data_IF_510697001694
#
_entry.id   IF_510697001694
#
_cell.length_a   1.000
_cell.length_b   1.000
_cell.length_c   1.000
_cell.angle_alpha   90.00
_cell.angle_beta   90.00
_cell.angle_gamma   90.00
#
_symmetry.space_group_name_H-M   'P 1'
#
loop_
_entity.id
_entity.type
_entity.pdbx_description
1 polymer ?
#
# COMPACT_ATOMS: atom_id res chain seq x y z
N UNK A 1 36.05 1.88 -3.82
CA UNK A 1 37.84 1.86 -3.82
C UNK A 1 37.77 3.34 -4.99
N UNK A 2 36.99 3.95 -5.76
CA UNK A 2 37.56 5.46 -6.00
C UNK A 2 37.11 6.56 -5.76
N UNK A 3 37.50 6.77 -4.13
CA UNK A 3 37.23 7.69 -3.41
C UNK A 3 38.95 7.41 -2.30
N UNK A 4 39.35 6.76 -2.63
CA UNK A 4 40.54 7.02 -1.52
C UNK A 4 41.69 7.27 -3.00
N UNK A 5 41.73 6.97 -3.81
CA UNK A 5 42.79 7.82 -5.05
C UNK A 5 42.07 9.15 -5.49
N UNK A 6 41.11 10.14 -5.07
CA UNK A 6 41.28 11.19 -5.20
C UNK A 6 41.80 12.11 -3.92
N UNK A 7 41.76 11.50 -2.82
CA UNK A 7 42.56 12.27 -1.36
C UNK A 7 44.07 12.24 -1.72
N UNK A 8 44.76 11.38 -2.17
CA UNK A 8 46.22 11.44 -2.62
C UNK A 8 46.80 11.99 -3.34
N UNK A 9 45.89 12.94 -4.44
CA UNK A 9 46.53 13.95 -5.43
C UNK A 9 46.37 15.26 -5.10
N UNK A 10 45.64 15.51 -4.07
CA UNK A 10 45.78 16.99 -3.13
C UNK A 10 47.03 17.36 -1.88
N UNK A 11 47.78 16.45 -1.70
CA UNK A 11 48.47 16.39 -0.54
C UNK A 11 50.07 15.99 -1.07
N UNK A 12 50.84 17.08 -1.84
CA UNK A 12 52.43 16.44 -1.40
C UNK A 12 53.00 16.87 -0.13
N UNK A 13 52.66 15.34 0.23
CA UNK A 13 53.16 15.10 1.77
C UNK A 13 54.84 15.28 1.82
N UNK A 14 55.49 16.17 2.26
CA UNK A 14 56.80 16.21 2.29
C UNK A 14 57.79 15.27 3.79
N UNK A 15 58.33 14.36 3.06
CA UNK A 15 59.22 13.30 4.59
C UNK A 15 59.16 13.52 5.57
N UNK A 16 58.83 13.66 5.99
CA UNK A 16 58.28 13.88 8.00
C UNK A 16 57.16 13.68 8.59
N UNK A 17 56.28 12.66 8.50
CA UNK A 17 55.45 12.74 9.40
C UNK A 17 54.48 11.00 9.43
N UNK A 18 55.68 9.72 9.89
CA UNK A 18 55.20 8.80 10.11
C UNK A 18 54.52 8.73 11.27
N UNK A 19 54.12 9.76 12.29
CA UNK A 19 53.25 9.77 13.17
C UNK A 19 51.88 9.65 12.60
N UNK A 20 51.75 11.11 11.49
CA UNK A 20 50.54 11.22 11.10
C UNK A 20 50.14 10.43 10.24
N UNK A 21 50.57 9.53 9.58
CA UNK A 21 50.18 8.26 8.85
C UNK A 21 50.02 7.16 9.59
N UNK A 22 50.63 6.79 11.30
CA UNK A 22 50.02 5.76 12.14
C UNK A 22 48.61 6.54 12.22
N UNK A 23 48.63 7.38 12.72
CA UNK A 23 46.97 8.45 13.09
C UNK A 23 46.04 7.90 11.69
N UNK A 24 46.69 8.32 11.06
CA UNK A 24 45.56 8.37 9.46
C UNK A 24 44.72 7.17 9.32
N UNK A 25 45.99 6.18 9.30
CA UNK A 25 45.74 4.60 9.40
C UNK A 25 45.09 3.93 10.63
N UNK A 26 45.54 4.50 11.63
CA UNK A 26 44.32 3.58 12.62
C UNK A 26 43.15 4.09 12.95
N UNK A 27 43.33 5.76 12.25
CA UNK A 27 41.85 6.48 12.22
C UNK A 27 40.94 5.61 11.42
N UNK A 28 41.39 5.10 9.92
CA UNK A 28 40.80 4.35 8.70
C UNK A 28 40.50 3.24 9.51
N UNK A 29 41.32 2.51 10.45
CA UNK A 29 40.75 0.99 10.80
C UNK A 29 40.03 1.00 11.99
N UNK A 30 39.84 2.08 12.96
CA UNK A 30 39.10 2.08 13.97
C UNK A 30 37.68 2.38 13.11
N UNK A 31 37.51 3.44 12.38
CA UNK A 31 36.61 3.51 11.49
C UNK A 31 35.84 2.14 10.36
N UNK A 32 36.86 1.71 9.75
CA UNK A 32 36.61 0.42 9.60
C UNK A 32 35.86 -0.71 10.10
N UNK A 33 36.71 -0.81 11.19
CA UNK A 33 36.36 -1.71 12.44
C UNK A 33 34.65 -1.48 12.81
N UNK A 34 34.60 0.24 13.69
CA UNK A 34 33.41 0.60 13.80
C UNK A 34 32.03 0.42 12.76
N UNK A 35 32.41 0.66 11.74
CA UNK A 35 31.86 0.66 10.36
C UNK A 35 30.97 -1.27 10.47
N UNK A 36 32.39 -1.59 10.59
CA UNK A 36 32.08 -3.56 10.33
C UNK A 36 31.27 -3.69 12.20
N UNK A 37 31.15 -3.64 13.06
CA UNK A 37 30.89 -3.46 14.39
C UNK A 37 29.24 -3.26 14.18
N UNK A 38 29.18 -1.93 13.43
CA UNK A 38 27.80 -1.18 13.28
C UNK A 38 26.68 -1.39 12.27
N UNK A 39 27.51 -2.05 11.48
CA UNK A 39 26.76 -3.24 10.52
C UNK A 39 26.36 -4.78 10.03
N UNK A 40 26.91 -5.06 11.37
CA UNK A 40 26.39 -6.44 12.41
C UNK A 40 25.13 -6.54 12.63
N UNK A 41 24.06 -5.21 12.57
CA UNK A 41 22.48 -5.29 12.81
C UNK A 41 21.72 -5.10 12.02
N UNK A 42 22.10 -4.82 10.33
CA UNK A 42 21.03 -4.57 9.20
C UNK A 42 20.70 -5.88 9.07
N UNK A 43 19.83 -6.82 9.69
CA UNK A 43 19.32 -8.22 9.16
C UNK A 43 18.25 -7.79 8.37
N UNK A 44 18.44 -8.02 7.23
CA UNK A 44 17.27 -8.05 6.12
C UNK A 44 16.61 -9.37 5.90
N UNK A 45 15.76 -9.33 6.46
CA UNK A 45 14.52 -10.86 6.84
C UNK A 45 14.09 -11.06 5.52
N UNK A 46 14.21 -12.26 5.24
CA UNK A 46 13.94 -12.64 3.47
C UNK A 46 12.95 -13.61 4.03
N UNK A 47 11.86 -13.28 4.02
CA UNK A 47 10.74 -13.96 4.82
C UNK A 47 10.03 -15.15 4.02
N UNK A 48 10.09 -16.08 4.50
CA UNK A 48 8.70 -17.19 3.87
C UNK A 48 7.30 -16.77 4.02
N UNK A 49 6.84 -16.93 2.90
CA UNK A 49 5.45 -16.81 3.04
C UNK A 49 4.86 -17.53 3.84
N UNK A 50 5.58 -19.00 4.64
CA UNK A 50 5.14 -19.55 5.49
C UNK A 50 4.95 -18.93 6.67
N UNK A 51 5.81 -18.17 7.14
CA UNK A 51 5.90 -17.53 8.51
C UNK A 51 5.40 -16.29 8.66
N UNK A 52 4.41 -15.81 7.86
CA UNK A 52 3.52 -14.69 7.92
C UNK A 52 2.18 -15.11 8.85
N UNK A 53 1.50 -16.20 9.16
CA UNK A 53 0.49 -16.53 9.57
C UNK A 53 0.91 -16.82 11.03
N UNK A 54 -0.22 -16.47 11.99
CA UNK A 54 0.36 -16.77 13.12
C UNK A 54 -0.30 -18.22 13.67
N UNK A 55 0.87 -19.13 14.71
CA UNK A 55 0.39 -20.15 14.59
C UNK A 55 -1.11 -21.13 15.13
N UNK A 56 -1.90 -19.65 15.54
CA UNK A 56 -3.26 -20.16 16.28
C UNK A 56 -4.12 -20.52 15.00
N UNK A 57 -3.60 -21.40 13.78
CA UNK A 57 -4.54 -22.34 13.06
C UNK A 57 -4.37 -23.65 13.42
N UNK A 58 -3.76 -24.29 14.37
CA UNK A 58 -4.20 -25.37 15.45
C UNK A 58 -5.24 -25.37 16.43
N UNK A 59 -6.11 -25.84 16.26
CA UNK A 59 -7.12 -26.40 17.34
C UNK A 59 -6.54 -27.47 18.14
N UNK A 60 -6.26 -26.57 20.00
CA UNK A 60 -6.30 -27.73 20.84
C UNK A 60 -7.36 -26.87 22.03
N UNK A 61 -8.18 -26.79 21.90
CA UNK A 61 -8.69 -26.23 23.64
C UNK A 61 -7.95 -25.58 24.29
N UNK A 62 -8.50 -24.16 24.35
CA UNK A 62 -7.93 -23.00 24.82
C UNK A 62 -8.40 -21.55 24.73
N UNK A 63 -9.80 -21.10 25.17
CA UNK A 63 -9.96 -19.70 25.72
C UNK A 63 -8.77 -18.57 24.60
N UNK A 64 -9.75 -18.06 23.90
CA UNK A 64 -9.37 -16.59 23.66
C UNK A 64 -11.10 -16.36 22.76
N UNK A 65 -11.49 -15.13 23.90
CA UNK A 65 -12.45 -14.22 23.02
C UNK A 65 -11.82 -13.15 22.59
N UNK A 66 -12.42 -12.73 20.79
CA UNK A 66 -12.24 -12.05 20.98
C UNK A 66 -13.67 -11.59 20.14
N UNK A 67 -14.90 -10.57 20.94
CA UNK A 67 -16.07 -10.54 20.63
C UNK A 67 -16.63 -9.81 19.18
N UNK A 68 -16.81 -10.54 18.38
CA UNK A 68 -18.50 -9.88 17.11
C UNK A 68 -17.80 -8.84 16.49
N UNK A 69 -17.68 -9.22 15.26
CA UNK A 69 -18.82 -8.71 14.20
C UNK A 69 -18.52 -9.37 13.43
N UNK A 70 -18.95 -10.42 12.55
CA UNK A 70 -19.68 -10.72 11.70
C UNK A 70 -20.74 -11.96 12.32
N UNK A 71 -22.12 -11.58 12.43
CA UNK A 71 -23.24 -12.04 12.45
C UNK A 71 -24.00 -12.38 11.27
N UNK A 72 -24.54 -13.70 11.44
CA UNK A 72 -25.07 -14.05 10.31
C UNK A 72 -24.79 -14.35 8.82
N UNK A 73 -24.52 -15.43 8.28
CA UNK A 73 -24.85 -16.38 7.44
C UNK A 73 -23.95 -17.89 7.31
N UNK A 74 -24.36 -18.65 8.19
CA UNK A 74 -24.24 -20.07 7.51
C UNK A 74 -25.23 -21.58 8.49
N UNK A 75 -26.01 -21.91 7.64
CA UNK A 75 -26.66 -23.63 8.43
C UNK A 75 -25.31 -24.22 8.69
N UNK A 76 -25.17 -24.59 9.50
CA UNK A 76 -24.47 -25.86 10.06
C UNK A 76 -23.94 -26.98 9.19
N UNK A 77 -23.07 -27.00 8.60
CA UNK A 77 -22.84 -28.44 7.83
C UNK A 77 -22.00 -29.00 8.85
N UNK A 78 -22.40 -30.30 9.85
CA UNK A 78 -21.75 -31.20 10.38
C UNK A 78 -21.29 -31.91 9.29
N UNK A 79 -20.00 -32.17 8.93
CA UNK A 79 -18.99 -32.85 8.80
C UNK A 79 -17.77 -32.23 8.49
N UNK A 80 -16.37 -32.58 9.53
CA UNK A 80 -14.92 -32.37 10.24
C UNK A 80 -14.60 -31.15 10.17
N UNK A 81 -14.75 -30.69 11.61
CA UNK A 81 -14.38 -29.55 12.75
C UNK A 81 -13.22 -29.29 12.22
N UNK A 82 -12.72 -29.29 10.57
CA UNK A 82 -11.40 -29.01 10.70
C UNK A 82 -11.71 -26.85 9.87
N UNK A 83 -11.28 -25.81 10.71
CA UNK A 83 -11.35 -24.99 9.95
C UNK A 83 -10.12 -24.81 8.83
N UNK A 84 -10.67 -24.85 8.05
CA UNK A 84 -9.43 -24.40 6.92
C UNK A 84 -8.43 -22.63 7.16
N UNK A 85 -7.47 -22.36 7.30
CA UNK A 85 -7.29 -21.14 7.42
C UNK A 85 -6.59 -20.43 6.11
N UNK A 86 -6.84 -19.29 6.09
CA UNK A 86 -6.42 -18.45 4.46
C UNK A 86 -5.03 -17.86 4.73
N UNK A 87 -4.07 -17.41 4.19
CA UNK A 87 -4.37 -17.24 2.80
C UNK A 87 -3.62 -18.45 1.89
N UNK A 88 -3.99 -18.94 0.81
CA UNK A 88 -3.47 -19.62 -0.07
C UNK A 88 -2.24 -19.01 -1.19
N UNK A 89 -1.71 -19.55 -1.02
CA UNK A 89 -0.18 -19.89 -1.69
C UNK A 89 0.15 -20.13 -2.92
N UNK A 90 -0.44 -21.18 -3.43
CA UNK A 90 -0.39 -21.27 -4.80
C UNK A 90 0.20 -20.39 -5.99
N UNK A 91 1.44 -20.51 -6.46
CA UNK A 91 1.47 -19.53 -7.30
C UNK A 91 0.75 -19.16 -8.56
N UNK A 92 0.06 -18.25 -9.00
CA UNK A 92 -0.71 -18.01 -10.21
C UNK A 92 0.28 -17.15 -10.96
N UNK A 93 0.74 -17.54 -12.14
CA UNK A 93 1.42 -16.99 -12.90
C UNK A 93 0.93 -15.80 -13.85
N UNK A 94 1.36 -14.54 -13.53
CA UNK A 94 0.26 -13.18 -14.30
C UNK A 94 1.02 -13.20 -15.69
N UNK A 95 0.38 -12.81 -16.79
CA UNK A 95 0.88 -12.76 -18.01
C UNK A 95 1.75 -11.16 -17.60
N UNK A 96 2.63 -10.60 -18.54
CA UNK A 96 3.68 -9.23 -18.51
C UNK A 96 2.49 -8.69 -19.50
N UNK A 97 2.32 -6.87 -18.12
CA UNK A 97 1.61 -5.86 -18.75
C UNK A 97 2.35 -5.74 -20.19
N UNK A 98 1.61 -5.26 -21.38
CA UNK A 98 2.62 -4.73 -22.76
C UNK A 98 1.43 -3.29 -22.96
N UNK A 99 2.62 -2.73 -23.53
CA UNK A 99 1.59 -1.50 -24.42
C UNK A 99 0.74 -1.46 -25.07
N UNK A 100 0.65 -3.07 -25.58
CA UNK A 100 -0.65 -3.41 -26.47
C UNK A 100 -1.18 -3.94 -25.52
N UNK A 101 -1.56 -4.13 -24.65
CA UNK A 101 -2.79 -4.30 -23.89
C UNK A 101 -3.64 -3.81 -23.51
N UNK A 102 -5.06 -4.10 -24.04
CA UNK A 102 -6.55 -2.91 -24.27
C UNK A 102 -6.63 -2.53 -22.46
N UNK A 103 -6.56 -1.31 -22.54
CA UNK A 103 -6.71 -0.78 -21.02
C UNK A 103 -8.52 -1.30 -20.81
N UNK A 104 -8.66 -1.98 -19.41
CA UNK A 104 -9.94 -2.45 -19.06
C UNK A 104 -10.91 -1.26 -18.56
N UNK A 105 -12.37 -1.24 -19.32
CA UNK A 105 -13.34 -0.32 -18.14
C UNK A 105 -13.61 -0.92 -16.64
N UNK A 106 -13.81 0.05 -16.16
CA UNK A 106 -14.39 -0.69 -14.69
C UNK A 106 -15.31 -1.30 -14.97
N UNK A 107 -16.02 -0.94 -15.81
CA UNK A 107 -17.85 -2.53 -16.04
C UNK A 107 -16.86 -3.02 -16.50
N UNK A 108 -16.22 -3.58 -17.54
CA UNK A 108 -15.58 -5.08 -17.47
C UNK A 108 -14.11 -5.71 -16.15
N UNK A 109 -14.02 -4.50 -15.21
CA UNK A 109 -13.32 -5.03 -14.24
C UNK A 109 -14.13 -5.48 -13.56
N UNK A 110 -15.68 -4.67 -13.05
CA UNK A 110 -16.67 -4.79 -12.01
C UNK A 110 -17.28 -6.51 -13.05
N UNK A 111 -17.36 -6.39 -13.77
CA UNK A 111 -18.01 -8.01 -14.56
C UNK A 111 -17.29 -9.15 -13.72
N UNK A 112 -16.24 -8.94 -14.34
CA UNK A 112 -15.35 -10.06 -13.57
C UNK A 112 -15.24 -10.65 -12.20
N UNK A 113 -15.55 -9.16 -11.21
CA UNK A 113 -15.28 -9.50 -9.71
C UNK A 113 -16.78 -8.69 -9.10
N UNK A 114 -18.00 -9.40 -9.63
CA UNK A 114 -19.42 -9.10 -9.30
C UNK A 114 -19.90 -9.66 -7.74
N UNK A 115 -18.70 -10.60 -7.03
CA UNK A 115 -18.74 -10.76 -5.87
C UNK A 115 -18.30 -9.48 -4.95
N UNK A 116 -17.60 -8.72 -5.71
CA UNK A 116 -17.09 -7.77 -4.24
C UNK A 116 -18.36 -6.62 -3.59
N UNK A 117 -18.26 -6.20 -2.63
CA UNK A 117 -18.91 -5.51 -1.84
C UNK A 117 -18.75 -3.91 -1.32
N UNK A 118 -19.26 -2.54 -2.38
CA UNK A 118 -18.13 -1.50 -1.88
C UNK A 118 -16.83 -1.80 -1.68
N UNK A 119 -15.91 -2.62 -2.74
CA UNK A 119 -14.60 -2.19 -2.89
C UNK A 119 -14.21 -3.51 -2.09
N UNK A 120 -15.04 -3.97 -0.54
CA UNK A 120 -14.27 -5.05 0.41
C UNK A 120 -14.81 -6.21 -0.93
N UNK A 121 -13.64 -7.80 -0.08
CA UNK A 121 -14.29 -8.71 -0.36
C UNK A 121 -13.65 -9.56 0.57
N UNK A 122 -14.16 -11.01 1.24
CA UNK A 122 -13.78 -12.25 2.22
C UNK A 122 -14.38 -13.23 1.31
N UNK A 123 -13.30 -14.20 1.75
CA UNK A 123 -13.10 -15.53 1.23
C UNK A 123 -14.78 -15.93 2.37
N UNK A 124 -15.53 -17.12 1.54
CA UNK A 124 -16.47 -17.93 1.95
C UNK A 124 -16.01 -18.80 2.75
N UNK A 125 -14.91 -19.86 2.08
CA UNK A 125 -14.57 -21.11 2.19
C UNK A 125 -13.47 -21.76 3.18
N UNK A 126 -13.35 -20.32 3.59
CA UNK A 126 -12.32 -20.66 5.03
C UNK A 126 -12.27 -19.23 6.05
N UNK A 127 -11.35 -19.40 6.82
CA UNK A 127 -11.37 -17.82 7.97
C UNK A 127 -9.96 -17.03 7.87
N UNK A 128 -10.30 -15.91 7.04
CA UNK A 128 -9.42 -15.04 7.26
C UNK A 128 -8.70 -14.51 8.50
N UNK A 129 -6.93 -14.31 8.42
CA UNK A 129 -6.09 -14.50 10.01
C UNK A 129 -6.04 -13.19 9.86
N UNK A 130 -6.47 -11.90 9.04
CA UNK A 130 -6.04 -10.96 8.98
C UNK A 130 -7.20 -9.85 8.03
N UNK A 131 -7.58 -9.03 8.50
CA UNK A 131 -8.16 -8.13 7.32
C UNK A 131 -7.34 -6.80 7.13
N UNK A 132 -7.46 -6.82 5.62
CA UNK A 132 -6.05 -5.87 5.07
C UNK A 132 -6.85 -4.66 4.60
N UNK A 133 -6.60 -3.54 4.40
CA UNK A 133 -6.47 -1.99 4.08
C UNK A 133 -5.54 -2.23 3.04
N UNK A 134 -6.03 -2.26 1.39
CA UNK A 134 -4.81 -1.42 0.33
C UNK A 134 -4.69 -0.19 0.17
N UNK A 135 -4.17 0.72 0.13
CA UNK A 135 -4.50 1.96 0.17
C UNK A 135 -3.59 2.45 -1.14
N UNK A 136 -4.30 3.16 -1.72
CA UNK A 136 -3.47 3.82 -2.66
C UNK A 136 -3.64 4.96 -3.46
N UNK A 137 -2.40 5.66 -2.75
CA UNK A 137 -2.36 7.42 -2.71
C UNK A 137 -2.50 7.76 -4.52
N UNK A 138 -3.50 8.62 -4.83
CA UNK A 138 -3.88 8.41 -5.81
C UNK A 138 -4.06 10.24 -6.35
N UNK A 139 -3.60 10.83 -7.71
CA UNK A 139 -4.04 12.06 -8.17
C UNK A 139 -3.79 11.69 -9.89
N UNK A 140 -4.54 11.84 -10.88
CA UNK A 140 -4.20 12.07 -12.78
C UNK A 140 -4.16 10.65 -12.66
N UNK A 141 -4.31 9.53 -12.40
CA UNK A 141 -3.32 8.24 -12.80
C UNK A 141 -3.93 6.95 -13.14
N UNK A 142 -5.75 8.03 -13.63
CA UNK A 142 -6.60 6.76 -13.87
C UNK A 142 -6.44 4.93 -15.25
N UNK A 143 -5.40 5.15 -15.87
CA UNK A 143 -4.97 4.28 -16.56
C UNK A 143 -4.07 3.36 -16.14
N UNK A 144 -3.45 3.59 -14.96
CA UNK A 144 -2.28 2.93 -13.80
C UNK A 144 -3.65 2.13 -12.85
N UNK A 145 -4.90 3.03 -12.37
CA UNK A 145 -5.28 2.37 -11.50
C UNK A 145 -6.38 0.90 -12.22
N UNK A 146 -6.56 1.63 -13.21
CA UNK A 146 -7.35 0.18 -14.21
C UNK A 146 -6.62 -1.39 -14.14
N UNK A 147 -5.36 -0.54 -14.65
CA UNK A 147 -4.64 -2.16 -14.82
C UNK A 147 -4.30 -2.55 -12.95
N UNK A 148 -3.82 -1.63 -12.75
CA UNK A 148 -3.87 -2.24 -11.07
C UNK A 148 -5.32 -3.16 -10.35
N UNK A 149 -6.17 -2.31 -10.81
CA UNK A 149 -7.58 -3.05 -10.08
C UNK A 149 -7.71 -4.73 -10.70
N UNK A 150 -7.43 -4.31 -11.79
CA UNK A 150 -7.51 -5.83 -12.59
C UNK A 150 -6.52 -6.71 -11.63
N UNK A 151 -5.21 -6.44 -11.52
CA UNK A 151 -4.14 -7.56 -11.15
C UNK A 151 -4.44 -7.62 -9.85
N UNK A 152 -4.75 -6.79 -8.89
CA UNK A 152 -4.93 -6.38 -7.53
C UNK A 152 -6.14 -7.51 -7.03
N UNK A 153 -7.25 -7.23 -7.24
CA UNK A 153 -8.62 -7.93 -7.13
C UNK A 153 -8.43 -9.65 -7.49
N UNK A 154 -7.59 -9.79 -8.85
CA UNK A 154 -7.57 -11.08 -9.02
C UNK A 154 -6.11 -11.74 -7.74
N UNK A 155 -5.21 -11.24 -7.67
CA UNK A 155 -4.12 -11.62 -6.58
C UNK A 155 -4.73 -12.03 -5.88
N UNK A 156 -5.76 -10.85 -5.03
CA UNK A 156 -5.75 -10.83 -3.39
C UNK A 156 -7.36 -11.85 -2.99
N UNK A 157 -7.71 -11.98 -4.14
CA UNK A 157 -8.90 -13.23 -4.48
C UNK A 157 -8.40 -14.58 -4.28
N UNK A 158 -7.24 -14.99 -5.30
CA UNK A 158 -6.53 -16.11 -5.05
C UNK A 158 -6.20 -16.25 -4.12
N UNK A 159 -5.29 -15.47 -3.27
CA UNK A 159 -4.82 -15.41 -1.99
C UNK A 159 -5.35 -15.90 -1.09
N UNK A 160 -6.96 -15.68 -1.24
CA UNK A 160 -7.98 -16.16 -0.13
C UNK A 160 -7.81 -14.74 1.16
N UNK A 161 -7.49 -13.26 0.90
CA UNK A 161 -6.89 -12.59 1.98
C UNK A 161 -8.82 -11.85 1.97
N UNK A 162 -8.93 -11.35 3.26
CA UNK A 162 -10.01 -10.44 3.50
C UNK A 162 -9.49 -9.13 3.41
N UNK A 163 -10.08 -8.44 1.98
CA UNK A 163 -9.73 -7.09 2.22
C UNK A 163 -10.79 -5.73 1.76
N UNK A 164 -10.18 -4.81 2.07
CA UNK A 164 -10.82 -3.27 1.21
C UNK A 164 -9.78 -2.88 0.68
N UNK A 165 -10.24 -2.12 -0.52
CA UNK A 165 -9.02 -1.04 -1.62
C UNK A 165 -9.83 0.53 -1.26
N UNK A 166 -8.85 0.93 -0.85
CA UNK A 166 -9.17 2.93 -0.48
C UNK A 166 -7.57 3.37 -1.49
N UNK A 167 -8.90 4.28 -2.42
CA UNK A 167 -8.26 5.16 -3.71
C UNK A 167 -8.28 6.39 -2.63
N UNK A 168 -6.92 6.97 -2.51
CA UNK A 168 -7.15 8.40 -1.63
C UNK A 168 -6.64 9.68 -2.62
N UNK A 169 -7.59 9.90 -3.58
CA UNK A 169 -7.71 10.84 -4.26
C UNK A 169 -7.12 12.80 -3.70
N UNK A 170 -5.76 12.91 -4.07
CA UNK A 170 -5.69 14.51 -3.73
C UNK A 170 -6.44 15.22 -5.03
N UNK A 171 -6.79 16.22 -4.49
CA UNK A 171 -8.07 17.25 -4.94
C UNK A 171 -6.70 18.49 -5.23
N UNK A 172 -6.87 19.54 -6.16
CA UNK A 172 -6.45 20.58 -6.24
C UNK A 172 -4.94 20.69 -6.61
N UNK A 173 -4.66 21.69 -6.97
CA UNK A 173 -2.95 22.29 -7.45
C UNK A 173 -1.74 22.36 -6.46
N UNK A 174 -1.44 21.91 -5.37
CA UNK A 174 -1.10 21.68 -4.68
C UNK A 174 0.48 20.57 -5.05
N UNK A 175 1.31 20.38 -4.74
CA UNK A 175 2.22 19.07 -5.17
C UNK A 175 1.51 17.93 -4.25
N UNK A 176 2.00 16.62 -5.13
CA UNK A 176 1.59 15.51 -4.83
C UNK A 176 2.12 15.01 -3.22
N UNK A 177 1.21 14.67 -2.49
CA UNK A 177 1.76 14.38 -1.20
C UNK A 177 1.46 13.02 -0.72
N UNK A 178 2.54 11.90 -0.85
CA UNK A 178 2.23 10.58 -0.82
C UNK A 178 1.87 10.14 0.43
N UNK A 179 3.30 10.36 1.28
CA UNK A 179 3.11 10.38 2.56
C UNK A 179 2.02 10.54 3.39
N UNK A 180 1.53 11.94 3.12
CA UNK A 180 0.18 12.47 4.24
C UNK A 180 -1.24 11.45 3.24
N UNK A 181 -1.20 10.96 2.23
CA UNK A 181 -2.07 10.46 1.64
C UNK A 181 -2.21 9.11 2.46
N UNK A 182 -1.70 8.51 2.55
CA UNK A 182 -1.53 7.05 2.97
C UNK A 182 -1.58 6.66 4.24
N UNK A 183 -1.66 8.28 5.20
CA UNK A 183 -1.99 8.48 6.79
C UNK A 183 -3.51 8.98 6.70
N UNK A 184 -3.81 9.32 5.81
CA UNK A 184 -5.25 9.85 5.31
C UNK A 184 -5.95 8.44 5.34
N UNK A 185 -5.63 7.45 4.17
CA UNK A 185 -6.07 6.38 4.00
C UNK A 185 -6.37 5.48 4.91
N UNK A 186 -5.16 5.58 6.13
CA UNK A 186 -5.37 4.95 7.56
C UNK A 186 -6.16 4.94 8.20
N UNK A 187 -6.58 6.34 8.39
CA UNK A 187 -7.40 6.91 9.26
C UNK A 187 -9.09 6.22 8.82
N UNK A 188 -9.08 6.91 7.53
CA UNK A 188 -9.99 6.54 7.13
C UNK A 188 -10.55 5.26 7.02
N UNK A 189 -9.94 4.20 6.44
CA UNK A 189 -9.88 2.91 6.59
C UNK A 189 -10.49 2.29 7.84
N UNK A 190 -9.94 2.84 8.81
CA UNK A 190 -10.02 2.22 10.27
C UNK A 190 -11.71 3.22 11.03
N UNK A 191 -11.87 4.20 9.95
CA UNK A 191 -13.48 4.93 10.50
C UNK A 191 -14.58 4.03 9.76
N UNK A 192 -14.03 3.67 8.56
CA UNK A 192 -14.83 2.36 8.15
C UNK A 192 -15.10 0.96 8.17
N UNK A 193 -13.72 0.41 8.55
CA UNK A 193 -13.54 -0.87 8.85
C UNK A 193 -12.41 -0.75 10.31
N UNK A 194 -12.92 -0.86 11.86
CA UNK A 194 -12.12 -0.72 13.09
C UNK A 194 -11.34 -2.09 13.44
N UNK A 195 -11.85 -2.94 12.58
CA UNK A 195 -11.01 -4.34 12.53
C UNK A 195 -9.98 -4.89 11.75
N UNK A 196 -9.64 -3.40 10.68
CA UNK A 196 -8.36 -4.01 10.22
C UNK A 196 -7.04 -3.79 10.46
N UNK A 197 -6.61 -5.28 10.48
CA UNK A 197 -5.45 -5.57 11.05
C UNK A 197 -3.90 -4.98 10.34
N UNK A 198 -4.08 -5.16 9.24
CA UNK A 198 -2.98 -5.05 8.03
C UNK A 198 -3.20 -4.29 7.08
N UNK A 199 -2.05 -3.11 6.79
CA UNK A 199 -2.46 -1.95 5.91
C UNK A 199 -0.75 -1.82 4.99
N UNK A 200 -1.67 -2.14 3.22
CA UNK A 200 -0.75 -2.63 2.54
C UNK A 200 -0.45 -1.10 1.86
N UNK A 201 0.80 -0.05 1.31
CA UNK A 201 1.03 0.59 0.86
C UNK A 201 0.99 0.78 -0.73
N UNK A 202 0.27 0.93 -1.61
CA UNK A 202 0.68 0.30 -2.76
C UNK A 202 0.51 1.51 -3.58
N UNK A 203 1.96 1.94 -4.35
CA UNK A 203 1.86 2.46 -5.16
C UNK A 203 0.97 2.44 -6.75
N UNK A 204 0.45 3.06 -7.35
CA UNK A 204 -0.91 2.48 -8.65
C UNK A 204 -0.09 2.11 -9.77
N UNK A 205 0.98 2.53 -9.88
CA UNK A 205 1.55 1.80 -11.02
C UNK A 205 2.78 0.56 -10.88
N UNK A 206 2.57 -0.08 -9.80
CA UNK A 206 2.99 -1.38 -9.57
C UNK A 206 2.72 -2.68 -9.62
N UNK A 207 2.65 -3.43 -10.90
CA UNK A 207 1.97 -4.87 -10.76
C UNK A 207 2.75 -6.17 -10.59
N UNK A 208 1.83 -6.66 -8.95
CA UNK A 208 2.86 -7.93 -9.39
C UNK A 208 2.35 -9.35 -9.90
N UNK A 209 3.80 -9.82 -10.07
CA UNK A 209 4.13 -10.72 -11.06
C UNK A 209 3.81 -11.80 -10.58
N UNK A 210 3.87 -12.33 -9.14
CA UNK A 210 3.67 -13.15 -8.85
C UNK A 210 2.75 -13.60 -7.26
N UNK A 211 1.81 -14.58 -7.26
CA UNK A 211 0.61 -14.02 -6.56
C UNK A 211 1.11 -14.69 -5.08
N UNK A 212 2.27 -15.80 -4.78
CA UNK A 212 3.05 -15.75 -3.92
C UNK A 212 3.18 -14.67 -3.34
N UNK A 213 3.65 -13.46 -3.62
CA UNK A 213 4.12 -12.37 -2.59
C UNK A 213 2.13 -12.43 -1.87
N UNK A 214 2.56 -13.02 -0.47
CA UNK A 214 1.22 -12.65 0.34
C UNK A 214 1.21 -11.07 0.12
N UNK A 215 -0.63 -10.88 0.19
CA UNK A 215 0.02 -8.94 0.28
C UNK A 215 -1.04 -9.12 1.62
N UNK A 216 -0.43 -9.56 3.04
CA UNK A 216 -0.56 -9.56 4.47
C UNK A 216 0.85 -9.44 4.79
N UNK A 217 0.69 -8.80 6.47
CA UNK A 217 1.80 -8.05 7.34
C UNK A 217 1.99 -9.16 8.13
N UNK A 218 3.67 -8.69 8.60
CA UNK A 218 4.34 -9.26 9.48
C UNK A 218 4.21 -8.20 10.99
N UNK A 219 5.58 -8.67 11.71
CA UNK A 219 5.99 -7.89 13.03
C UNK A 219 6.59 -6.71 12.72
N UNK A 220 7.46 -6.68 11.69
CA UNK A 220 7.59 -6.11 10.95
C UNK A 220 7.34 -4.75 9.68
N UNK A 221 8.23 -4.08 9.42
CA UNK A 221 8.20 -3.34 7.79
C UNK A 221 8.36 -4.33 6.83
N UNK A 222 7.50 -4.77 5.95
CA UNK A 222 7.66 -5.69 5.12
C UNK A 222 7.68 -4.77 3.95
N UNK A 223 8.59 -5.00 2.57
CA UNK A 223 8.98 -4.47 1.87
C UNK A 223 8.07 -5.58 0.76
N UNK A 224 6.91 -5.48 0.01
CA UNK A 224 6.37 -6.36 -0.93
C UNK A 224 7.43 -6.19 -2.26
N UNK A 225 7.41 -5.29 -2.94
CA UNK A 225 8.05 -4.95 -3.82
C UNK A 225 9.57 -4.83 -4.13
N UNK A 226 9.88 -6.06 -3.47
CA UNK A 226 11.71 -5.76 -3.51
C UNK A 226 12.28 -6.27 -4.58
N UNK A 227 11.63 -6.74 -5.92
CA UNK A 227 12.03 -6.29 -7.09
C UNK A 227 11.67 -5.91 -7.99
N UNK A 228 11.55 -4.16 -8.70
CA UNK A 228 10.59 -3.82 -9.70
C UNK A 228 11.82 -3.48 -10.95
N UNK A 229 10.85 -4.37 -12.06
CA UNK A 229 11.96 -4.07 -13.01
C UNK A 229 12.60 -2.65 -13.28
N UNK A 230 11.73 -1.76 -13.19
CA UNK A 230 12.65 -0.29 -13.62
C UNK A 230 13.53 -0.24 -12.58
N UNK A 231 14.20 -1.06 -11.71
CA UNK A 231 15.50 -1.26 -11.05
C UNK A 231 16.38 -2.29 -11.62
N UNK A 232 15.79 -3.33 -12.85
CA UNK A 232 16.64 -4.50 -12.59
C UNK A 232 15.80 -5.92 -11.96
N UNK A 233 14.74 -5.42 -10.67
CA UNK A 233 14.34 -6.35 -9.84
C UNK A 233 15.39 -6.36 -8.52
N UNK A 234 16.40 -5.43 -8.51
CA UNK A 234 16.66 -5.25 -7.02
C UNK A 234 16.43 -3.84 -6.61
N UNK A 235 16.55 -3.79 -5.32
CA UNK A 235 16.17 -2.94 -4.37
C UNK A 235 17.56 -1.95 -4.63
N UNK A 236 17.32 -0.22 -5.04
CA UNK A 236 17.98 0.98 -5.41
C UNK A 236 19.21 1.01 -4.56
N UNK A 237 18.67 0.23 -3.10
CA UNK A 237 19.53 0.22 -1.77
C UNK A 237 19.02 -0.76 -0.65
N UNK A 238 19.68 -0.86 0.10
CA UNK A 238 19.11 -1.96 1.37
C UNK A 238 18.14 -1.49 2.06
N UNK A 239 18.40 -0.28 2.34
CA UNK A 239 17.06 -0.01 3.55
C UNK A 239 15.54 0.44 2.78
N UNK A 240 15.52 0.88 1.76
CA UNK A 240 14.63 0.94 0.73
C UNK A 240 13.54 0.33 1.20
N UNK A 241 12.14 1.49 1.64
CA UNK A 241 10.74 0.53 1.54
C UNK A 241 10.15 1.19 0.53
N UNK A 242 10.06 1.85 -0.37
CA UNK A 242 9.65 2.12 -1.48
C UNK A 242 8.52 1.63 -2.07
N UNK A 243 7.64 2.27 -3.31
CA UNK A 243 6.77 0.91 -4.03
C UNK A 243 5.85 0.68 -3.41
N UNK A 244 5.78 -0.73 -2.98
CA UNK A 244 4.69 -1.42 -2.37
C UNK A 244 5.47 -1.96 -0.68
N UNK A 245 4.62 -1.58 0.54
CA UNK A 245 4.67 -2.18 1.56
C UNK A 245 3.82 -2.25 3.06
N UNK A 246 4.36 -3.21 3.54
CA UNK A 246 3.09 -3.23 4.52
C UNK A 246 3.43 -3.57 5.75
N UNK A 247 2.40 -2.87 6.87
CA UNK A 247 2.36 -2.27 8.33
C UNK A 247 1.08 -3.42 8.90
N UNK A 248 1.60 -3.95 9.93
CA UNK A 248 0.62 -4.16 11.05
C UNK A 248 0.49 -2.62 11.30
N UNK A 249 -1.13 -2.86 11.95
CA UNK A 249 -1.79 -1.73 12.85
C UNK A 249 -0.73 -1.10 13.92
N UNK A 250 -0.60 -2.03 14.66
CA UNK A 250 0.68 -1.81 16.26
C UNK A 250 1.90 -1.59 15.40
N UNK A 251 2.29 -2.32 14.47
CA UNK A 251 3.80 -1.51 13.72
C UNK A 251 3.36 -0.01 13.27
N UNK A 252 2.12 0.33 12.50
CA UNK A 252 2.04 1.48 11.99
C UNK A 252 2.16 2.81 12.32
N UNK A 253 1.24 2.16 14.03
CA UNK A 253 1.34 3.23 15.17
C UNK A 253 2.47 3.78 15.62
N UNK A 254 2.66 2.20 16.27
CA UNK A 254 4.63 2.34 17.07
C UNK A 254 5.09 3.40 15.96
N UNK A 255 5.31 3.25 14.65
CA UNK A 255 6.26 4.32 13.76
C UNK A 255 5.23 5.30 13.72
N UNK A 256 4.70 5.81 14.38
CA UNK A 256 3.71 7.14 14.05
C UNK A 256 3.68 7.31 12.48
N UNK A 257 3.61 6.25 11.95
CA UNK A 257 2.89 6.74 10.32
C UNK A 257 4.00 6.58 9.41
N UNK A 258 3.61 7.46 8.11
CA UNK A 258 4.38 8.01 7.21
C UNK A 258 4.46 9.61 7.98
N UNK A 259 5.88 10.27 7.14
CA UNK A 259 5.67 11.93 7.53
C UNK A 259 4.77 12.40 6.50
N UNK A 260 4.33 13.30 6.65
CA UNK A 260 3.48 14.76 6.21
C UNK A 260 3.87 15.88 5.56
N UNK A 261 5.38 15.72 5.86
CA UNK A 261 5.84 17.53 5.39
C UNK A 261 6.71 17.52 4.05
N UNK A 262 6.11 15.87 3.30
CA UNK A 262 6.97 15.91 1.70
C UNK A 262 6.01 16.41 0.73
N UNK A 263 6.11 17.19 0.32
CA UNK A 263 5.28 17.63 -0.92
C UNK A 263 6.24 17.81 -1.85
N UNK A 264 5.18 16.83 -3.27
CA UNK A 264 6.58 16.06 -3.85
C UNK A 264 7.12 15.04 -4.07
N UNK A 265 7.90 14.56 -5.17
CA UNK A 265 8.20 13.18 -4.80
C UNK A 265 9.33 12.78 -3.93
N UNK A 266 9.67 11.85 -3.60
CA UNK A 266 10.79 11.09 -2.96
C UNK A 266 10.67 11.72 -1.01
N UNK A 267 11.69 10.89 -0.16
CA UNK A 267 12.30 10.85 1.07
C UNK A 267 11.31 10.13 2.36
N UNK A 268 9.37 10.29 1.67
CA UNK A 268 8.85 9.36 2.72
C UNK A 268 8.85 8.49 2.76
N UNK A 269 9.33 7.83 2.37
CA UNK A 269 9.42 6.34 2.04
C UNK A 269 10.59 6.01 3.04
N UNK A 270 11.42 6.62 2.58
CA UNK A 270 13.19 6.66 3.09
C UNK A 270 13.13 6.65 4.60
N UNK A 271 12.16 8.10 4.86
CA UNK A 271 11.43 8.08 6.39
C UNK A 271 11.04 6.97 6.74
N UNK A 272 10.26 7.14 6.63
CA UNK A 272 9.54 5.75 7.14
C UNK A 272 10.27 4.35 7.44
N UNK A 273 11.34 3.98 7.00
CA UNK A 273 12.36 3.19 6.62
C UNK A 273 13.18 3.43 8.01
N UNK A 274 13.28 4.89 7.98
CA UNK A 274 14.27 5.28 9.03
C UNK A 274 13.39 5.11 10.47
N UNK A 275 12.64 5.57 10.30
CA UNK A 275 11.70 5.24 11.64
C UNK A 275 11.69 3.92 12.30
N UNK A 276 11.68 3.02 11.74
CA UNK A 276 11.60 1.58 11.55
C UNK A 276 13.14 0.98 12.42
N UNK A 277 14.26 1.68 12.16
CA UNK A 277 15.43 1.77 12.45
C UNK A 277 15.78 2.51 14.18
N UNK A 278 14.93 3.01 14.53
CA UNK A 278 14.95 3.60 16.32
C UNK A 278 14.10 2.75 16.60
N UNK A 279 12.77 1.86 16.45
CA UNK A 279 12.26 1.05 17.23
C UNK A 279 12.75 -0.39 16.60
N UNK A 280 14.06 -0.66 16.42
CA UNK A 280 15.10 -1.76 16.08
C UNK A 280 13.77 -2.78 15.77
N UNK A 281 12.88 -2.40 14.52
CA UNK A 281 12.43 -3.38 13.99
C UNK A 281 13.64 -3.51 12.44
N UNK A 282 12.84 -4.65 11.57
CA UNK A 282 13.46 -5.31 10.86
C UNK A 282 13.17 -5.02 9.35
N UNK A 283 13.36 -5.18 8.29
CA UNK A 283 12.73 -4.85 6.66
C UNK A 283 13.05 -6.31 6.50
N UNK A 284 11.58 -6.81 6.30
CA UNK A 284 11.75 -7.81 6.04
C UNK A 284 10.69 -7.84 4.11
N UNK A 285 11.36 -8.90 3.39
CA UNK A 285 11.26 -8.95 1.86
C UNK A 285 10.95 -10.74 1.61
N UNK A 286 9.74 -10.85 0.39
CA UNK A 286 9.77 -12.01 -0.21
C UNK A 286 11.23 -12.57 -0.97
N UNK A 287 11.31 -14.05 -1.38
CA UNK A 287 12.65 -13.54 -2.02
C UNK A 287 12.20 -13.16 -3.22
N UNK A 288 13.62 -12.83 -3.56
CA UNK A 288 13.58 -12.01 -5.14
C UNK A 288 12.67 -12.29 -6.28
N UNK A 289 12.74 -13.67 -6.68
CA UNK A 289 11.54 -13.93 -7.22
C UNK A 289 10.19 -13.79 -7.40
N UNK A 290 10.02 -14.10 -6.13
CA UNK A 290 8.34 -13.95 -5.50
C UNK A 290 8.19 -12.36 -5.10
N UNK A 291 9.01 -11.62 -4.80
CA UNK A 291 8.98 -10.32 -4.39
C UNK A 291 8.80 -8.80 -6.19
N UNK A 292 8.25 -9.47 -7.18
CA UNK A 292 8.55 -9.01 -8.16
C UNK A 292 7.64 -8.33 -9.14
N UNK A 293 7.90 -6.57 -9.37
CA UNK A 293 6.71 -5.92 -9.71
C UNK A 293 6.88 -5.52 -11.27
N UNK A 294 6.42 -5.50 -11.87
CA UNK A 294 6.03 -4.66 -13.16
C UNK A 294 5.91 -3.15 -13.17
N UNK A 295 6.41 -2.15 -13.14
CA UNK A 295 6.16 -0.94 -13.07
C UNK A 295 5.51 -0.32 -14.66
N UNK A 296 4.22 0.32 -14.49
CA UNK A 296 3.57 0.90 -15.34
C UNK A 296 4.28 2.11 -15.59
N UNK A 297 5.11 2.56 -17.51
CA UNK A 297 5.69 3.34 -17.40
C UNK A 297 5.23 4.99 -17.40
N UNK A 298 5.39 5.84 -16.76
CA UNK A 298 5.04 7.05 -16.85
C UNK A 298 6.07 8.06 -16.81
N UNK A 299 5.56 9.75 -17.01
CA UNK A 299 6.95 10.68 -16.74
C UNK A 299 6.81 10.25 -15.00
N UNK A 300 8.01 10.62 -14.81
CA UNK A 300 8.39 10.26 -13.61
C UNK A 300 8.94 11.97 -12.95
N UNK A 301 8.67 12.13 -11.62
CA UNK A 301 8.91 13.60 -10.75
C UNK A 301 10.10 13.39 -10.60
N UNK A 302 10.81 15.10 -11.11
CA UNK A 302 11.90 15.16 -9.95
C UNK A 302 11.79 15.16 -8.66
N UNK A 303 12.82 14.78 -7.58
CA UNK A 303 12.73 15.08 -6.27
C UNK A 303 12.38 16.50 -5.59
N UNK A 304 11.55 16.14 -4.77
CA UNK A 304 11.01 17.65 -4.00
C UNK A 304 12.36 18.46 -3.48
N UNK A 305 12.35 19.79 -3.96
CA UNK A 305 13.63 20.76 -3.11
C UNK A 305 13.59 20.63 -1.51
N UNK A 306 14.20 20.41 -1.16
CA UNK A 306 14.86 20.20 0.43
C UNK A 306 14.61 18.66 1.25
N UNK A 307 14.19 17.81 0.03
CA UNK A 307 13.59 16.83 0.81
C UNK A 307 15.21 16.18 1.68
N UNK A 308 15.96 15.95 1.03
CA UNK A 308 17.46 15.76 2.14
C UNK A 308 17.64 16.13 2.81
N UNK A 309 17.84 17.55 3.36
CA UNK A 309 17.37 18.11 4.23
C UNK A 309 16.49 17.92 5.52
N UNK A 310 15.43 17.96 5.21
CA UNK A 310 14.25 17.48 5.90
C UNK A 310 14.30 15.96 6.16
N UNK A 311 14.81 15.19 5.49
CA UNK A 311 15.18 13.72 5.96
C UNK A 311 16.16 13.87 7.27
N UNK A 312 17.14 14.79 6.84
CA UNK A 312 18.22 14.92 8.25
C UNK A 312 17.26 15.03 9.44
N UNK A 313 16.13 15.67 9.27
CA UNK A 313 15.16 15.72 10.85
C UNK A 313 14.04 14.96 11.28
N UNK A 314 14.65 13.52 10.49
CA UNK A 314 13.38 12.68 10.83
C UNK A 314 12.83 12.22 12.04
N UNK A 315 14.29 12.64 13.19
CA UNK A 315 14.30 12.44 14.53
C UNK A 315 13.61 12.86 15.26
N UNK A 316 12.75 14.27 14.30
CA UNK A 316 11.66 14.77 15.03
C UNK A 316 10.05 13.87 14.80
N UNK A 317 10.05 12.87 14.22
CA UNK A 317 9.27 12.02 13.69
C UNK A 317 7.84 11.88 14.71
N UNK A 318 7.96 12.19 16.28
CA UNK A 318 6.99 12.00 17.02
C UNK A 318 5.47 13.22 16.77
N UNK A 319 6.45 14.55 16.22
CA UNK A 319 5.89 15.35 15.69
C UNK A 319 4.99 15.89 14.28
N UNK A 320 5.91 14.31 13.37
CA UNK A 320 5.11 14.62 12.22
C UNK A 320 4.48 13.17 11.83
N UNK A 321 3.44 13.13 11.94
CA UNK A 321 2.62 11.46 11.50
C UNK A 321 1.46 11.17 11.23
N UNK A 322 0.66 10.13 11.61
CA UNK A 322 0.02 9.79 12.19
C UNK A 322 -0.89 10.67 13.42
N UNK A 323 -0.02 11.20 14.61
CA UNK A 323 -0.32 11.52 15.11
C UNK A 323 -0.64 13.36 15.48
N UNK A 324 -0.08 13.65 14.05
CA UNK A 324 -0.45 15.41 13.69
C UNK A 324 -1.62 15.57 13.12
N UNK A 325 -2.01 14.36 12.84
CA UNK A 325 -3.54 14.58 11.92
C UNK A 325 -4.76 14.37 12.67
N UNK A 326 -5.40 15.72 12.96
CA UNK A 326 -7.03 16.02 13.32
C UNK A 326 -7.87 16.04 12.42
N UNK A 327 -8.68 16.68 12.62
CA UNK A 327 -10.41 16.89 11.57
C UNK A 327 -9.93 17.91 10.76
N UNK A 328 -9.20 18.56 11.36
CA UNK A 328 -9.23 19.77 10.97
C UNK A 328 -7.90 20.35 9.54
N UNK A 329 -7.55 18.65 9.78
CA UNK A 329 -5.84 18.77 8.98
C UNK A 329 -6.34 18.65 7.90
N UNK A 330 -7.37 18.28 6.97
CA UNK A 330 -7.74 17.93 5.37
C UNK A 330 -9.29 17.95 5.62
N UNK A 331 -10.10 18.08 4.46
CA UNK A 331 -11.29 18.09 4.11
C UNK A 331 -11.50 16.49 3.44
N UNK A 332 -12.69 15.96 3.90
CA UNK A 332 -13.34 14.52 3.19
C UNK A 332 -13.77 15.13 2.05
N UNK A 333 -14.00 15.43 0.84
CA UNK A 333 -15.22 16.21 0.06
C UNK A 333 -16.25 15.03 0.05
N UNK A 334 -17.12 14.96 0.00
CA UNK A 334 -18.85 14.27 -0.03
C UNK A 334 -18.45 13.76 -1.49
N UNK A 335 -18.00 12.41 -1.64
CA UNK A 335 -18.78 12.46 -2.98
C UNK A 335 -19.83 13.25 -3.64
N UNK A 336 -19.78 14.03 -3.97
CA UNK A 336 -20.54 14.45 -5.45
C UNK A 336 -19.86 13.60 -6.26
N UNK A 337 -20.22 12.32 -6.11
CA UNK A 337 -20.48 11.55 -7.28
C UNK A 337 -21.29 11.79 -8.23
N UNK A 338 -20.67 11.55 -9.69
CA UNK A 338 -21.57 10.99 -10.44
C UNK A 338 -22.74 10.26 -9.70
N UNK A 339 -23.42 11.23 -9.34
CA UNK A 339 -24.99 11.51 -9.41
C UNK A 339 -25.31 11.71 -10.36
N UNK A 340 -25.62 10.46 -12.03
CA UNK A 340 -25.79 10.62 -13.21
C UNK A 340 -26.91 11.42 -12.96
N UNK A 341 -27.71 12.47 -13.65
CA UNK A 341 -28.88 13.09 -13.67
C UNK A 341 -29.60 12.05 -14.02
N UNK A 342 -30.48 11.91 -12.66
CA UNK A 342 -31.66 10.85 -12.62
C UNK A 342 -32.55 10.73 -14.18
N UNK A 343 -32.66 11.61 -14.98
CA UNK A 343 -32.97 12.17 -15.71
C UNK A 343 -32.92 11.27 -17.40
N UNK A 344 -32.00 10.47 -17.20
CA UNK A 344 -31.48 9.78 -18.24
C UNK A 344 -32.23 7.72 -18.37
N UNK A 345 -32.41 7.60 -17.30
CA UNK A 345 -33.00 6.32 -16.89
C UNK A 345 -34.22 6.14 -16.80
N UNK A 346 -35.43 6.17 -18.01
CA UNK A 346 -36.35 6.31 -18.33
C UNK A 346 -37.23 5.22 -17.24
N UNK A 347 -38.24 5.82 -16.22
CA UNK A 347 -38.33 5.53 -14.83
C UNK A 347 -39.45 4.04 -15.16
N UNK A 348 -39.28 3.69 -16.48
CA UNK A 348 -40.48 2.16 -16.77
C UNK A 348 -39.29 1.52 -17.59
N UNK A 349 -38.30 1.58 -17.48
CA UNK A 349 -37.14 0.57 -18.19
C UNK A 349 -36.89 -0.60 -17.28
N UNK A 350 -36.99 -2.40 -16.93
CA UNK A 350 -36.98 -2.93 -16.65
C UNK A 350 -34.99 -2.74 -17.11
N UNK A 351 -34.11 -3.09 -15.63
CA UNK A 351 -32.68 -3.48 -15.85
C UNK A 351 -32.23 -4.63 -15.64
N UNK A 352 -31.98 -5.24 -16.44
CA UNK A 352 -31.56 -6.96 -16.32
C UNK A 352 -30.22 -7.05 -15.56
N UNK A 353 -30.04 -7.78 -14.35
CA UNK A 353 -28.85 -7.83 -13.87
C UNK A 353 -28.73 -9.49 -13.81
N UNK A 354 -27.44 -9.48 -14.11
CA UNK A 354 -27.16 -10.99 -14.37
C UNK A 354 -27.19 -12.18 -13.00
N UNK A 355 -27.38 -13.40 -12.97
CA UNK A 355 -27.77 -13.74 -11.88
C UNK A 355 -26.03 -13.75 -11.19
N UNK A 356 -25.00 -13.83 -11.44
CA UNK A 356 -24.01 -13.86 -11.40
C UNK A 356 -23.24 -12.59 -9.97
N UNK A 357 -24.20 -11.84 -9.98
CA UNK A 357 -23.50 -10.91 -9.10
C UNK A 357 -24.23 -11.13 -7.66
N UNK A 358 -23.40 -10.84 -6.90
CA UNK A 358 -23.49 -10.69 -5.19
C UNK A 358 -24.93 -9.84 -4.99
N UNK A 359 -25.49 -10.53 -3.79
CA UNK A 359 -26.95 -9.42 -3.36
C UNK A 359 -25.86 -8.30 -2.90
N UNK A 360 -25.20 -8.13 -2.44
CA UNK A 360 -24.51 -6.76 -1.90
C UNK A 360 -23.74 -5.71 -3.31
N UNK A 361 -23.35 -5.98 -4.58
CA UNK A 361 -23.17 -5.77 -5.85
C UNK A 361 -24.63 -5.24 -6.45
N UNK A 362 -25.34 -6.16 -6.59
CA UNK A 362 -27.09 -5.62 -6.42
C UNK A 362 -27.38 -4.37 -5.82
N UNK A 363 -27.17 -4.48 -4.53
CA UNK A 363 -27.71 -3.19 -3.72
C UNK A 363 -26.73 -1.87 -4.28
N UNK A 364 -25.35 -2.49 -4.27
CA UNK A 364 -24.61 -1.56 -4.33
C UNK A 364 -25.28 -0.33 -5.58
N UNK A 365 -25.21 -1.57 -6.68
CA UNK A 365 -25.49 -0.77 -8.15
C UNK A 365 -27.10 -0.09 -7.83
N UNK A 366 -27.47 -0.57 -7.50
CA UNK A 366 -29.19 0.08 -7.11
C UNK A 366 -29.18 1.31 -6.21
N UNK A 367 -28.16 1.53 -5.37
CA UNK A 367 -27.88 2.71 -4.24
C UNK A 367 -27.47 3.74 -5.44
N UNK A 368 -25.88 3.35 -6.03
CA UNK A 368 -25.86 4.10 -7.01
C UNK A 368 -26.46 4.81 -7.92
N UNK A 369 -27.89 4.47 -8.44
CA UNK A 369 -28.67 4.64 -9.39
C UNK A 369 -29.71 5.57 -8.38
N UNK A 370 -29.77 6.02 -7.59
CA UNK A 370 -31.04 6.28 -6.21
C UNK A 370 -31.99 5.22 -6.80
N UNK A 371 -32.03 3.87 -6.62
CA UNK A 371 -32.97 3.27 -7.03
C UNK A 371 -33.22 2.42 -6.00
N UNK A 372 -34.32 1.94 -5.10
CA UNK A 372 -34.63 1.22 -3.93
C UNK A 372 -34.56 0.16 -4.53
N UNK A 373 -33.25 -0.68 -3.88
CA UNK A 373 -33.12 -2.35 -3.64
C UNK A 373 -33.80 -3.26 -3.91
N UNK A 374 -35.40 -3.05 -3.45
CA UNK A 374 -36.29 -3.76 -3.85
C UNK A 374 -37.58 -3.55 -4.73
N UNK A 375 -37.27 -2.86 -5.62
CA UNK A 375 -37.78 -2.25 -6.59
C UNK A 375 -38.01 -3.50 -7.80
N UNK A 376 -39.34 -3.19 -8.35
CA UNK A 376 -39.98 -4.29 -9.23
C UNK A 376 -38.65 -4.40 -10.88
N UNK A 377 -37.85 -3.28 -10.80
CA UNK A 377 -37.18 -2.84 -11.61
C UNK A 377 -35.76 -3.64 -12.33
N UNK A 378 -35.56 -4.43 -11.04
CA UNK A 378 -34.45 -4.89 -11.00
C UNK A 378 -34.49 -6.65 -11.25
N UNK A 379 -34.54 -7.24 -12.95
CA UNK A 379 -34.65 -8.79 -13.02
C UNK A 379 -33.31 -9.54 -13.33
N UNK A 380 -33.52 -10.36 -12.88
CA UNK A 380 -31.99 -11.40 -13.02
C UNK A 380 -32.45 -11.96 -14.33
N UNK A 381 -31.85 -11.41 -15.21
CA UNK A 381 -31.35 -11.69 -16.73
C UNK A 381 -30.51 -13.40 -16.79
N UNK A 382 -30.58 -13.77 -17.51
CA UNK A 382 -29.70 -14.89 -17.62
C UNK A 382 -27.99 -14.03 -18.85
N UNK A 383 -27.08 -14.76 -18.05
CA UNK A 383 -25.52 -14.58 -18.78
C UNK A 383 -25.45 -13.22 -20.12
N UNK A 384 -26.22 -12.25 -19.88
CA UNK A 384 -25.78 -11.21 -21.02
C UNK A 384 -24.96 -10.35 -20.14
N UNK A 385 -24.09 -9.85 -20.74
CA UNK A 385 -23.25 -8.72 -20.36
C UNK A 385 -23.72 -7.05 -20.64
N UNK A 386 -23.91 -6.54 -19.32
CA UNK A 386 -24.83 -5.08 -18.98
C UNK A 386 -24.28 -4.11 -20.58
N UNK A 387 -23.08 -4.55 -20.95
CA UNK A 387 -22.94 -3.40 -21.95
C UNK A 387 -23.79 -3.61 -23.30
N UNK A 388 -24.38 -4.74 -23.31
CA UNK A 388 -24.74 -4.96 -24.89
C UNK A 388 -26.45 -4.30 -24.53
N UNK A 389 -26.71 -3.33 -23.33
CA UNK A 389 -28.42 -2.74 -22.81
C UNK A 389 -28.11 -1.37 -23.59
N UNK A 390 -27.22 -0.74 -23.86
CA UNK A 390 -26.78 0.84 -23.70
C UNK A 390 -26.86 1.46 -22.65
N UNK A 391 -26.19 0.60 -21.52
CA UNK A 391 -26.02 1.32 -20.20
C UNK A 391 -24.72 1.89 -19.74
N UNK A 392 -23.46 1.44 -21.13
CA UNK A 392 -22.48 1.16 -20.93
C UNK A 392 -21.71 2.52 -20.02
N UNK A 393 -22.06 3.86 -20.39
CA UNK A 393 -21.59 5.19 -19.57
C UNK A 393 -21.87 4.94 -18.04
N UNK A 394 -23.47 4.84 -17.93
CA UNK A 394 -23.85 4.35 -16.59
C UNK A 394 -23.19 3.41 -15.54
N UNK A 395 -23.37 2.75 -16.02
CA UNK A 395 -22.13 1.41 -15.97
C UNK A 395 -20.88 1.53 -15.56
N UNK A 396 -20.38 2.05 -16.16
CA UNK A 396 -19.12 2.44 -15.97
C UNK A 396 -18.54 3.72 -14.98
N UNK A 397 -19.46 4.50 -14.94
CA UNK A 397 -19.79 5.22 -13.50
C UNK A 397 -19.91 4.78 -12.45
N UNK A 398 -20.76 4.19 -12.01
CA UNK A 398 -21.06 3.13 -11.34
C UNK A 398 -20.59 2.17 -10.66
N UNK A 399 -19.63 1.61 -11.73
CA UNK A 399 -18.90 0.49 -11.28
C UNK A 399 -17.51 0.54 -10.44
N UNK A 400 -17.15 2.18 -10.70
CA UNK A 400 -16.11 2.98 -10.04
C UNK A 400 -16.20 2.63 -8.61
N UNK A 401 -17.23 2.94 -7.97
CA UNK A 401 -17.56 2.59 -6.65
C UNK A 401 -17.75 1.32 -5.64
N UNK A 402 -18.24 0.20 -6.93
CA UNK A 402 -18.36 -1.31 -6.64
C UNK A 402 -16.86 -1.89 -6.29
N UNK A 403 -15.75 -1.39 -7.38
CA UNK A 403 -14.89 -1.84 -7.14
C UNK A 403 -13.70 -1.73 -5.75
N UNK A 404 -13.77 -0.10 -5.61
CA UNK A 404 -12.68 0.30 -4.43
C UNK A 404 -13.43 1.63 -3.43
N UNK A 405 -13.27 1.72 -2.44
CA UNK A 405 -13.42 2.35 -1.79
C UNK A 405 -12.86 4.42 -2.18
N UNK A 406 -13.45 5.33 -2.67
CA UNK A 406 -12.64 5.73 -3.28
C UNK A 406 -13.20 7.34 -2.31
N UNK A 407 -12.07 8.08 -1.79
CA UNK A 407 -12.08 9.14 -0.76
C UNK A 407 -11.18 9.98 -1.77
N UNK A 408 -12.08 11.15 -2.13
CA UNK A 408 -11.69 12.82 -2.42
C UNK A 408 -11.11 13.62 -1.16
N UNK A 409 -9.84 14.08 -1.13
CA UNK A 409 -9.45 14.85 -0.08
C UNK A 409 -8.81 16.08 -0.23
N UNK A 410 -9.40 17.03 0.10
CA UNK A 410 -8.64 18.81 -0.15
C UNK A 410 -7.33 18.46 1.21
N UNK A 411 -6.20 18.26 0.79
CA UNK A 411 -5.22 18.70 2.02
C UNK A 411 -4.86 20.39 1.97
N UNK A 412 -5.35 21.32 1.61
CA UNK A 412 -5.42 22.86 1.54
C UNK A 412 -5.01 23.43 2.67
N UNK A 413 -5.79 22.72 4.26
CA UNK A 413 -5.83 23.21 5.16
C UNK A 413 -4.28 22.42 5.90
N UNK A 414 -3.59 21.51 6.13
CA UNK A 414 -2.35 21.12 6.43
C UNK A 414 -0.89 21.95 5.66
N UNK A 415 -1.79 21.87 4.05
CA UNK A 415 -0.24 22.47 3.13
C UNK A 415 -0.76 24.15 3.85
N UNK A 416 -1.50 24.85 4.72
CA UNK A 416 -0.57 26.05 5.26
C UNK A 416 -0.27 25.57 6.51
N UNK A 417 -0.36 24.65 7.43
CA UNK A 417 0.22 24.46 8.38
C UNK A 417 1.38 23.81 8.72
N UNK A 418 2.53 23.95 8.04
CA UNK A 418 3.76 22.96 7.94
C UNK A 418 3.88 22.57 9.00
N UNK A 419 4.07 20.47 8.90
CA UNK A 419 4.70 20.04 10.27
C UNK A 419 5.96 20.35 10.12
N UNK A 420 6.29 21.04 10.92
CA UNK A 420 7.93 21.31 11.25
C UNK A 420 8.81 20.09 12.39
N UNK A 421 9.28 19.48 11.68
CA UNK A 421 10.51 18.40 12.86
C UNK A 421 10.82 19.54 13.84
N UNK A 422 11.33 18.63 14.62
CA UNK A 422 12.57 19.39 16.16
C UNK A 422 14.24 19.57 15.39
N UNK A 423 14.80 20.42 14.95
CA UNK A 423 16.26 21.30 14.50
C UNK A 423 16.94 19.76 14.75
N UNK A 424 17.51 20.23 13.82
CA UNK A 424 19.24 19.20 13.60
C UNK A 424 19.71 18.88 14.70
N UNK A 425 20.19 17.37 14.80
CA UNK A 425 21.70 17.32 15.89
C UNK A 425 22.37 16.87 15.74
N UNK A 426 23.94 16.60 15.66
CA UNK A 426 24.82 16.00 15.09
C UNK A 426 24.36 14.55 14.57
N UNK A 427 23.51 13.77 15.50
CA UNK A 427 23.15 12.34 15.05
C UNK A 427 22.62 12.38 13.38
N UNK A 428 22.00 13.20 13.23
CA UNK A 428 21.19 13.43 11.92
C UNK A 428 21.97 12.98 10.74
N UNK A 429 23.68 13.74 10.64
CA UNK A 429 24.02 12.58 9.60
C UNK A 429 24.79 11.51 9.48
N UNK A 430 24.87 10.71 10.93
CA UNK A 430 25.67 9.23 11.29
C UNK A 430 24.31 8.51 10.94
N UNK A 431 23.25 9.02 11.16
CA UNK A 431 21.93 8.21 10.69
C UNK A 431 21.36 7.87 9.30
N UNK A 432 21.95 9.28 8.34
CA UNK A 432 21.45 9.59 6.71
C UNK A 432 22.70 8.31 6.04
N UNK A 433 24.03 8.72 6.80
CA UNK A 433 25.05 7.53 5.98
C UNK A 433 24.94 6.22 6.49
N UNK A 434 24.37 6.19 7.57
CA UNK A 434 23.99 4.31 7.66
C UNK A 434 22.45 4.10 7.31
N UNK A 435 21.99 5.07 6.94
CA UNK A 435 20.40 4.85 6.44
C UNK A 435 20.62 4.16 4.65
N UNK A 436 21.95 5.17 4.29
CA UNK A 436 22.47 4.80 2.79
C UNK A 436 23.50 3.95 2.31
N UNK A 437 23.35 3.54 3.55
CA UNK A 437 25.03 2.58 3.79
C UNK A 437 26.49 2.93 3.38
N UNK A 438 26.40 4.10 3.60
CA UNK A 438 28.03 4.85 3.60
C UNK A 438 28.80 4.61 4.58
N UNK A 439 27.93 4.52 6.09
CA UNK A 439 28.91 4.14 7.57
C UNK A 439 27.66 2.68 8.15
#
# INVERSE_FOLDING_TARGET
MRVVHSIQSHFQWGRSDHRMKICLATGLLLLTYLWYLSNRHQKIIVTDPSTIIPAECWDDGGKFSHKSAVSDLRKKDRDSGVRTCCPNREPLAYSRWTAERTEPTYGELFEKHADLCHGNWAPTSCVPSQFVAVIVPFKDREHQLRFLLDRLHATLKHQRIAYGIYVIEQVGNKPFNRGLLLNIGVREALRQQPNTDCFIFHDVDLLPENSANVYMCDQHLRQLSSGIDEFRFHPPFSNNAGGVSALSKDTLFKLNGFPNRYWGWGNEDDELSARRLVHKLHLSRPPSHIGRYQAIRHIKSNRGKGHYASFLQFRGFQNDGLSSLNKSSYLVLSNISYQLPVSTLSQNKKIGIPTSWSICAVRTFAENLGIPANSLQLEKTGSRLMFSHGYSDVFEQTARSMLYKHILIDPSPIYNVPVRPSQDTRESWFWFLHFYGWI
#
